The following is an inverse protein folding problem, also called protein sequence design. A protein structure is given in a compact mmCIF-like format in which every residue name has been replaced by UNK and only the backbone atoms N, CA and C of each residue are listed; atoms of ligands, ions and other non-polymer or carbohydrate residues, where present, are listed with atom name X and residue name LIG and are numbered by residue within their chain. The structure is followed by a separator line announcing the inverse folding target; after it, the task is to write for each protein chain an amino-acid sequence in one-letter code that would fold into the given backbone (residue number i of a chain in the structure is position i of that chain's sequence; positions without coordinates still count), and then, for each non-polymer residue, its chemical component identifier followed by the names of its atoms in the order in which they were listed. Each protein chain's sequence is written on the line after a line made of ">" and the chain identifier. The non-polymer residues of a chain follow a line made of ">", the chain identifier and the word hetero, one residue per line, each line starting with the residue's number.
data_IF_394193289360
#
_entry.id   IF_394193289360
#
_cell.length_a   1.000
_cell.length_b   1.000
_cell.length_c   1.000
_cell.angle_alpha   90.00
_cell.angle_beta   90.00
_cell.angle_gamma   90.00
#
_symmetry.space_group_name_H-M   'P 1'
#
loop_
_entity.id
_entity.type
_entity.pdbx_description
1 polymer ?
#
# COMPACT_ATOMS: atom_id res chain seq x y z
N UNK A 1 14.16 23.09 -12.83
CA UNK A 1 13.10 22.56 -12.75
C UNK A 1 13.02 20.80 -13.37
N UNK A 2 12.90 19.92 -12.42
CA UNK A 2 13.15 18.38 -12.59
C UNK A 2 11.82 18.10 -13.61
N UNK A 3 12.50 17.62 -14.36
CA UNK A 3 11.48 16.57 -15.31
C UNK A 3 11.33 15.22 -15.26
N UNK A 4 10.27 14.32 -15.72
CA UNK A 4 10.41 13.12 -15.25
C UNK A 4 11.26 12.64 -16.62
N UNK A 5 11.48 13.04 -18.16
CA UNK A 5 12.41 13.13 -18.38
C UNK A 5 13.72 12.57 -18.05
N UNK A 6 13.77 12.74 -16.88
CA UNK A 6 15.45 13.51 -16.48
C UNK A 6 15.33 12.13 -15.20
N UNK A 7 15.53 11.15 -15.50
CA UNK A 7 16.29 9.91 -14.39
C UNK A 7 14.61 9.54 -13.51
N UNK A 8 13.82 9.64 -14.15
CA UNK A 8 12.39 9.64 -13.57
C UNK A 8 12.41 10.90 -12.38
N UNK A 9 12.89 11.60 -12.55
CA UNK A 9 12.98 12.61 -11.55
C UNK A 9 13.67 12.17 -10.24
N UNK A 10 13.89 10.92 -10.67
CA UNK A 10 14.51 10.10 -9.12
C UNK A 10 13.15 9.90 -8.50
N UNK A 11 12.36 9.21 -8.66
CA UNK A 11 10.83 9.05 -8.30
C UNK A 11 11.87 7.40 -8.60
N UNK A 12 10.93 6.58 -7.43
CA UNK A 12 11.56 4.85 -7.35
C UNK A 12 10.42 4.27 -8.51
N UNK A 13 9.16 5.05 -8.12
CA UNK A 13 7.79 4.45 -9.14
C UNK A 13 7.41 5.03 -10.07
N UNK A 14 6.47 6.02 -10.15
CA UNK A 14 6.00 6.75 -11.16
C UNK A 14 6.32 8.11 -10.99
N UNK A 15 6.72 8.79 -12.52
CA UNK A 15 6.31 10.34 -12.14
C UNK A 15 5.54 11.16 -13.24
N UNK A 16 4.68 12.24 -12.55
CA UNK A 16 4.24 12.66 -13.56
C UNK A 16 4.69 14.36 -13.42
N UNK A 17 4.21 15.22 -15.02
CA UNK A 17 4.92 16.39 -14.89
C UNK A 17 3.64 17.21 -14.64
N UNK A 18 3.75 17.76 -13.39
CA UNK A 18 2.98 18.66 -12.68
C UNK A 18 3.27 20.18 -12.83
N UNK A 19 1.98 20.88 -12.70
CA UNK A 19 2.45 22.26 -13.36
C UNK A 19 3.18 23.26 -11.86
N UNK A 20 4.05 22.27 -11.19
CA UNK A 20 4.99 22.93 -10.36
C UNK A 20 6.72 22.28 -10.69
N UNK A 21 6.62 21.16 -11.61
CA UNK A 21 7.80 20.61 -11.99
C UNK A 21 6.99 19.15 -11.33
N UNK A 22 8.45 17.81 -11.88
CA UNK A 22 7.79 16.55 -11.44
C UNK A 22 7.23 15.74 -10.25
N UNK A 23 6.34 15.33 -10.39
CA UNK A 23 5.53 15.06 -9.00
C UNK A 23 5.69 13.68 -9.36
N UNK A 24 6.40 12.57 -8.17
CA UNK A 24 6.49 11.03 -8.05
C UNK A 24 4.59 10.84 -7.79
N UNK A 25 4.21 9.54 -8.02
CA UNK A 25 3.36 8.83 -8.00
C UNK A 25 3.87 7.34 -8.01
N UNK A 26 2.95 7.06 -6.57
CA UNK A 26 3.10 5.31 -6.24
C UNK A 26 1.50 4.35 -6.36
N UNK A 27 2.19 3.09 -6.63
CA UNK A 27 0.83 2.33 -7.04
C UNK A 27 0.11 1.95 -5.95
N UNK A 28 -0.78 1.25 -5.80
CA UNK A 28 -1.90 1.32 -5.31
C UNK A 28 -1.62 0.33 -4.28
N UNK A 29 -1.66 0.55 -2.99
CA UNK A 29 -0.87 -0.49 -1.35
C UNK A 29 0.17 0.55 -0.98
N UNK A 30 0.79 1.47 -2.02
CA UNK A 30 2.06 2.30 -1.15
C UNK A 30 1.31 3.71 -1.24
N UNK A 31 2.36 4.44 0.03
CA UNK A 31 2.18 6.05 -0.15
C UNK A 31 4.10 6.68 -0.59
N UNK A 32 3.35 8.20 -0.93
CA UNK A 32 5.19 8.88 -0.61
C UNK A 32 5.68 9.11 0.57
N UNK A 33 6.92 8.80 1.06
CA UNK A 33 7.95 8.24 1.72
C UNK A 33 8.55 10.61 2.06
N UNK A 34 8.47 10.54 3.19
CA UNK A 34 8.84 11.85 3.41
C UNK A 34 10.28 12.79 2.53
N UNK A 35 10.70 11.97 1.17
CA UNK A 35 11.46 12.29 0.73
C UNK A 35 10.70 12.83 -0.63
N UNK A 36 9.94 12.33 -0.22
CA UNK A 36 8.77 13.03 -1.48
C UNK A 36 9.11 12.18 -3.30
N UNK A 37 10.15 10.73 -3.19
CA UNK A 37 10.64 10.38 -3.79
C UNK A 37 10.45 8.48 -4.41
N UNK A 38 10.57 8.38 -2.78
CA UNK A 38 10.50 6.47 -2.48
C UNK A 38 8.89 6.64 -2.24
N UNK A 39 8.20 5.26 -2.57
CA UNK A 39 6.99 4.72 -2.53
C UNK A 39 7.31 3.81 -1.23
N UNK A 40 6.63 3.66 -0.10
CA UNK A 40 6.88 2.82 0.91
C UNK A 40 5.50 2.06 0.92
N UNK A 41 5.04 0.65 1.19
CA UNK A 41 4.20 -0.08 1.63
C UNK A 41 3.31 0.66 2.70
N UNK A 42 2.03 0.96 2.26
CA UNK A 42 0.81 0.92 3.52
C UNK A 42 0.73 -0.45 4.14
N UNK A 43 1.51 -0.37 5.56
CA UNK A 43 0.83 -0.92 6.18
C UNK A 43 -0.62 -0.67 7.05
N UNK A 44 -1.43 -1.90 6.00
CA UNK A 44 -3.21 -1.64 6.28
C UNK A 44 -3.11 -2.41 7.19
N UNK A 45 -2.33 -3.02 7.95
CA UNK A 45 -2.82 -3.85 10.08
C UNK A 45 -2.22 -3.02 10.70
N UNK A 46 -1.91 -1.60 10.52
CA UNK A 46 -2.04 0.03 11.52
C UNK A 46 -2.85 1.02 10.83
N UNK A 47 -3.43 1.37 11.25
CA UNK A 47 -3.97 1.07 12.95
C UNK A 47 -4.84 -0.42 13.04
N UNK A 48 -4.85 -1.03 13.89
CA UNK A 48 -5.64 -2.22 14.28
C UNK A 48 -7.06 -2.42 13.77
N UNK A 49 -7.51 -3.48 13.55
CA UNK A 49 -9.30 -3.32 13.02
C UNK A 49 -9.56 -4.12 11.61
N UNK A 50 -8.45 -4.28 10.86
CA UNK A 50 -8.47 -4.24 9.40
C UNK A 50 -9.33 -6.07 9.20
N UNK A 51 -8.58 -6.62 9.87
CA UNK A 51 -8.91 -8.18 9.67
C UNK A 51 -9.94 -8.13 11.09
N UNK A 52 -10.70 -9.33 11.30
CA UNK A 52 -11.53 -9.64 12.70
C UNK A 52 -10.46 -10.75 13.62
N UNK A 53 -9.50 -11.36 12.63
CA UNK A 53 -8.78 -11.78 13.67
C UNK A 53 -7.29 -11.57 13.03
N UNK A 54 -6.34 -12.43 12.53
CA UNK A 54 -4.63 -12.07 12.12
C UNK A 54 -4.81 -11.47 10.67
N UNK A 55 -4.08 -10.28 10.87
CA UNK A 55 -3.54 -9.41 9.94
C UNK A 55 -2.13 -9.47 9.47
N UNK A 56 -2.03 -9.81 7.80
CA UNK A 56 -0.29 -9.96 7.63
C UNK A 56 -0.50 -8.93 7.11
N UNK A 57 0.47 -7.75 6.97
CA UNK A 57 0.89 -6.81 6.20
C UNK A 57 1.57 -7.61 4.90
N UNK A 58 1.61 -7.26 3.77
CA UNK A 58 2.18 -7.99 2.71
C UNK A 58 2.44 -6.46 1.52
N UNK A 59 3.28 -7.00 0.47
CA UNK A 59 3.91 -5.36 -0.18
C UNK A 59 2.57 -5.49 -1.26
N UNK A 60 2.24 -4.26 -1.06
CA UNK A 60 0.97 -3.86 -1.92
C UNK A 60 -0.26 -4.27 -1.16
N UNK A 61 -0.32 -4.62 -0.60
CA UNK A 61 -2.08 -5.13 -0.03
C UNK A 61 -1.80 -5.96 1.17
N UNK A 62 -2.95 -6.62 2.00
CA UNK A 62 -3.05 -6.94 2.76
C UNK A 62 -3.26 -8.14 2.87
N UNK A 63 -3.30 -9.58 4.00
CA UNK A 63 -4.25 -10.70 3.85
C UNK A 63 -4.68 -10.81 5.09
N UNK A 64 -5.94 -11.12 5.16
CA UNK A 64 -6.62 -11.56 6.20
C UNK A 64 -6.43 -13.21 6.96
N UNK A 65 -6.20 -13.50 8.14
CA UNK A 65 -6.22 -15.20 8.08
C UNK A 65 -6.96 -15.52 9.45
N UNK A 66 -7.42 -16.63 9.66
CA UNK A 66 -8.61 -17.15 10.47
C UNK A 66 -7.73 -18.47 11.47
N UNK A 67 -8.24 -18.41 12.69
CA UNK A 67 -8.14 -18.84 13.55
C UNK A 67 -8.52 -20.53 12.98
N UNK A 68 -8.05 -21.86 13.90
CA UNK A 68 -8.63 -23.23 13.35
C UNK A 68 -10.08 -22.80 13.97
N UNK A 69 -10.52 -23.84 13.08
CA UNK A 69 -12.16 -23.64 13.61
C UNK A 69 -12.93 -22.28 12.68
N UNK A 70 -12.40 -21.17 12.04
CA UNK A 70 -13.00 -20.33 11.01
C UNK A 70 -12.78 -20.53 10.32
N UNK A 71 -13.59 -19.68 9.02
CA UNK A 71 -13.46 -19.71 7.66
C UNK A 71 -13.44 -18.09 7.42
N UNK A 72 -12.71 -17.71 6.26
CA UNK A 72 -12.44 -16.28 5.84
C UNK A 72 -14.01 -16.37 5.20
N UNK A 73 -14.77 -15.17 5.12
CA UNK A 73 -15.52 -14.81 4.59
C UNK A 73 -15.37 -14.19 3.64
N UNK A 74 -16.38 -13.93 2.58
CA UNK A 74 -16.16 -13.12 1.09
C UNK A 74 -15.68 -11.87 0.84
N UNK A 75 -15.90 -11.32 2.06
CA UNK A 75 -15.16 -9.99 2.12
C UNK A 75 -13.35 -10.00 2.33
N UNK A 76 -13.09 -11.17 2.28
CA UNK A 76 -11.86 -10.84 2.69
C UNK A 76 -11.40 -10.91 4.38
N UNK A 77 -12.43 -10.39 4.99
CA UNK A 77 -11.41 -9.69 6.36
C UNK A 77 -12.32 -10.21 7.84
N UNK A 78 -13.47 -10.82 7.17
CA UNK A 78 -14.64 -11.43 8.84
C UNK A 78 -13.90 -12.70 8.77
N UNK A 79 -13.90 -13.80 10.08
CA UNK A 79 -13.65 -14.99 10.21
C UNK A 79 -14.69 -15.52 10.60
N UNK A 80 -15.36 -16.33 10.55
CA UNK A 80 -16.58 -16.99 10.76
C UNK A 80 -16.42 -18.06 11.07
N UNK A 81 -17.21 -19.00 12.35
CA UNK A 81 -16.68 -20.16 12.58
C UNK A 81 -17.47 -21.35 11.82
N UNK A 82 -16.84 -21.74 11.63
CA UNK A 82 -16.87 -23.55 10.59
C UNK A 82 -18.18 -24.28 11.15
#
# INVERSE_FOLDING_TARGET
>A
QESCSDNNAGCTHGCIQGPFGAQCTCPMGFQLSNDSKTCEDIDECHPLGVCSQHCFNERGSFRCHCQNGYTLEADGRTCKAS
#
